data_IF_072435774585
#
_entry.id   IF_072435774585
#
_cell.length_a   1.000
_cell.length_b   1.000
_cell.length_c   1.000
_cell.angle_alpha   90.00
_cell.angle_beta   90.00
_cell.angle_gamma   90.00
#
_symmetry.space_group_name_H-M   'P 1'
#
loop_
_entity.id
_entity.type
_entity.pdbx_description
1 polymer ?
#
# COMPACT_ATOMS: atom_id res chain seq x y z
N UNK A 1 0.77 9.87 -0.26
CA UNK A 1 0.23 8.26 -0.35
C UNK A 1 -0.09 7.70 0.84
N UNK A 2 -1.14 7.26 1.08
CA UNK A 2 -1.23 6.35 2.97
C UNK A 2 -1.94 5.13 1.85
N UNK A 3 -1.58 3.88 3.40
CA UNK A 3 -1.70 2.61 3.39
C UNK A 3 -2.35 2.06 4.48
N UNK A 4 -3.10 1.52 4.30
CA UNK A 4 -4.05 1.14 6.17
C UNK A 4 -3.96 -0.47 5.46
N UNK A 5 -4.77 -1.50 6.83
CA UNK A 5 -5.05 -2.98 6.48
C UNK A 5 -6.88 -2.69 6.22
N UNK A 6 -7.46 -3.62 5.23
CA UNK A 6 -8.56 -3.04 5.14
C UNK A 6 -9.42 -3.38 6.09
N UNK A 7 -10.26 -2.54 6.40
CA UNK A 7 -11.18 -1.89 7.09
C UNK A 7 -10.76 -1.20 8.48
N UNK A 8 -9.50 -0.50 8.36
CA UNK A 8 -9.02 0.38 9.47
C UNK A 8 -9.46 1.82 8.49
N UNK A 9 -9.80 2.85 9.40
CA UNK A 9 -10.13 4.07 8.89
C UNK A 9 -9.03 4.70 7.83
N UNK A 10 -9.69 5.52 7.45
CA UNK A 10 -8.14 6.52 6.42
C UNK A 10 -7.35 7.27 7.41
N UNK A 11 -7.91 7.88 8.84
CA UNK A 11 -7.02 8.61 9.82
C UNK A 11 -6.10 8.00 10.48
N UNK A 12 -6.42 6.52 10.82
CA UNK A 12 -5.10 5.37 10.63
C UNK A 12 -3.96 5.60 10.31
N UNK A 13 -4.01 5.18 8.55
CA UNK A 13 -3.42 5.47 7.79
C UNK A 13 -2.07 5.88 7.96
N UNK A 14 -1.22 4.96 7.35
CA UNK A 14 0.28 5.13 7.66
C UNK A 14 0.98 5.93 6.17
N UNK A 15 2.04 6.61 6.43
CA UNK A 15 2.57 6.79 5.43
C UNK A 15 3.40 6.24 4.16
N UNK A 16 2.75 5.62 3.17
CA UNK A 16 3.72 4.41 2.50
C UNK A 16 4.45 4.75 1.43
N UNK A 17 5.40 5.98 1.52
CA UNK A 17 6.36 6.53 1.36
C UNK A 17 7.50 6.09 2.15
N UNK A 18 7.11 6.24 2.83
CA UNK A 18 8.13 5.56 4.59
C UNK A 18 8.41 4.18 4.80
N UNK A 19 9.57 3.23 4.50
CA UNK A 19 9.73 2.01 4.69
C UNK A 19 9.63 1.94 6.35
N UNK A 20 9.88 2.89 7.06
CA UNK A 20 9.48 2.72 8.71
C UNK A 20 7.99 2.34 8.55
N UNK A 21 7.33 2.99 7.84
CA UNK A 21 5.75 3.13 8.22
C UNK A 21 4.91 1.45 7.62
N UNK A 22 5.97 1.11 6.28
CA UNK A 22 5.52 -0.42 5.89
C UNK A 22 5.79 -1.53 6.66
N UNK A 23 6.87 -1.59 7.43
CA UNK A 23 7.11 -2.26 8.49
C UNK A 23 6.73 -2.63 9.37
N UNK A 24 6.20 -0.55 9.84
CA UNK A 24 5.35 -0.94 11.40
C UNK A 24 3.81 -1.54 10.86
N UNK A 25 3.37 -1.78 9.70
CA UNK A 25 2.06 -2.04 9.29
C UNK A 25 1.86 -3.45 9.42
N UNK A 26 2.68 -4.43 9.34
CA UNK A 26 2.86 -5.61 9.62
C UNK A 26 1.93 -5.86 8.60
N UNK A 27 1.58 -6.10 7.26
CA UNK A 27 0.87 -6.90 6.71
C UNK A 27 2.02 -7.94 6.26
N UNK A 28 0.79 -8.80 6.43
CA UNK A 28 1.13 -10.67 5.96
C UNK A 28 1.06 -10.90 4.50
N UNK A 29 1.75 -12.06 3.89
CA UNK A 29 1.05 -12.39 2.64
C UNK A 29 0.03 -12.53 2.86
N UNK A 30 -1.29 -12.34 2.02
CA UNK A 30 -2.54 -13.12 1.84
C UNK A 30 -3.43 -11.46 2.44
N UNK A 31 -2.97 -10.88 2.85
CA UNK A 31 -3.41 -9.41 3.77
C UNK A 31 -4.01 -8.94 2.61
N UNK A 32 -5.18 -7.80 2.91
CA UNK A 32 -5.39 -6.68 2.02
C UNK A 32 -5.05 -5.76 2.73
N UNK A 33 -4.64 -4.68 1.98
CA UNK A 33 -4.39 -3.59 2.16
C UNK A 33 -5.15 -2.27 1.37
N UNK A 34 -5.17 -1.25 1.49
CA UNK A 34 -6.31 0.29 0.86
C UNK A 34 -5.02 0.98 0.75
N UNK A 35 -4.69 1.37 -0.44
CA UNK A 35 -4.17 2.32 -0.44
C UNK A 35 -4.64 3.45 -1.53
N UNK A 36 -4.49 4.85 -0.75
CA UNK A 36 -5.00 5.70 -1.27
C UNK A 36 -3.73 7.07 -1.65
N UNK A 37 -4.21 7.52 -2.82
CA UNK A 37 -3.36 9.02 -3.30
C UNK A 37 -4.19 9.84 -4.19
N UNK A 38 -3.23 11.35 -3.49
CA UNK A 38 -3.95 12.57 -3.87
C UNK A 38 -3.12 13.02 -4.74
N UNK A 39 -3.38 14.06 -5.86
CA UNK A 39 -2.77 14.79 -6.88
C UNK A 39 -2.89 14.44 -7.89
N UNK A 40 -2.70 15.37 -9.02
CA UNK A 40 -2.22 14.86 -10.42
C UNK A 40 -1.48 13.47 -10.85
N UNK A 41 -2.12 12.38 -11.55
CA UNK A 41 -1.30 11.04 -11.86
C UNK A 41 -1.47 10.14 -10.67
N UNK A 42 -2.25 10.44 -9.54
CA UNK A 42 -2.38 9.69 -8.54
C UNK A 42 -2.71 8.15 -9.11
N UNK A 43 -3.75 8.20 -9.59
CA UNK A 43 -4.49 6.86 -10.30
C UNK A 43 -3.45 6.39 -10.75
N UNK A 44 -2.36 6.56 -11.70
CA UNK A 44 -1.94 6.06 -12.91
C UNK A 44 -0.28 5.18 -11.85
N UNK A 45 -0.22 6.02 -10.81
CA UNK A 45 0.53 5.41 -9.80
C UNK A 45 0.44 4.37 -8.97
N UNK A 46 -1.25 4.43 -8.36
CA UNK A 46 -1.79 3.39 -7.55
C UNK A 46 -1.97 2.60 -8.56
N UNK A 47 -2.36 2.45 -9.80
CA UNK A 47 -2.28 0.80 -11.06
C UNK A 47 -1.13 0.82 -10.91
N UNK A 48 0.02 1.11 -11.17
CA UNK A 48 1.50 0.86 -11.10
C UNK A 48 2.04 -0.12 -9.77
N UNK A 49 1.33 0.37 -8.54
CA UNK A 49 1.75 0.07 -7.44
C UNK A 49 1.14 -1.16 -7.03
N UNK A 50 -0.20 -1.51 -7.64
CA UNK A 50 -1.35 -2.37 -7.97
C UNK A 50 -0.42 -3.45 -8.03
N UNK A 51 -0.27 -3.52 -9.55
CA UNK A 51 0.71 -4.81 -10.31
C UNK A 51 2.23 -5.01 -9.67
N UNK A 52 2.76 -4.06 -9.14
CA UNK A 52 3.66 -4.70 -8.53
C UNK A 52 3.47 -5.17 -7.59
N UNK A 53 2.13 -5.02 -6.68
CA UNK A 53 2.22 -5.99 -5.34
C UNK A 53 1.17 -7.43 -5.44
N UNK A 54 0.91 -7.15 -6.95
CA UNK A 54 0.15 -8.55 -7.14
C UNK A 54 1.16 -9.43 -7.93
N UNK A 55 1.98 -8.69 -8.41
CA UNK A 55 3.11 -9.89 -9.00
C UNK A 55 3.84 -10.21 -7.50
N UNK A 56 3.70 -11.73 -7.78
CA UNK A 56 5.03 -12.62 -7.25
C UNK A 56 6.76 -12.09 -6.99
N UNK A 57 6.63 -11.53 -5.99
CA UNK A 57 8.38 -11.31 -6.20
C UNK A 57 9.46 -12.06 -5.38
N UNK A 58 8.67 -12.87 -4.86
CA UNK A 58 9.68 -14.10 -3.79
C UNK A 58 10.16 -15.15 -4.99
N UNK A 59 9.65 -15.01 -6.02
CA UNK A 59 10.41 -16.52 -6.81
C UNK A 59 11.70 -15.80 -7.52
N UNK A 60 12.91 -16.71 -6.83
CA UNK A 60 14.21 -16.04 -7.12
C UNK A 60 14.59 -17.53 -6.40
#
# INVERSE_FOLDING_TARGET
MTIALEGESAEDALDASSILSLMGLGAEYGTTVVLRAEGEGAEAVLHQLAVILETDHDTE
#
